data_IF_211751905108
#
_entry.id   IF_211751905108
#
_cell.length_a   1.000
_cell.length_b   1.000
_cell.length_c   1.000
_cell.angle_alpha   90.00
_cell.angle_beta   90.00
_cell.angle_gamma   90.00
#
_symmetry.space_group_name_H-M   'P 1'
#
loop_
_entity.id
_entity.type
_entity.pdbx_description
1 polymer ?
#
# COMPACT_ATOMS: atom_id res chain seq x y z
N UNK A 1 -1.03 17.53 14.95
CA UNK A 1 -1.19 17.50 13.73
C UNK A 1 0.46 17.22 13.19
N UNK A 2 1.31 15.81 13.83
CA UNK A 2 2.18 15.33 12.90
C UNK A 2 1.24 14.65 12.03
N UNK A 3 1.31 13.64 10.87
CA UNK A 3 1.17 12.18 10.15
C UNK A 3 1.43 12.18 8.33
N UNK A 4 0.45 13.43 8.10
CA UNK A 4 0.81 13.05 5.91
C UNK A 4 1.61 13.60 5.90
N UNK A 5 2.97 14.62 6.00
CA UNK A 5 3.87 14.96 5.13
C UNK A 5 4.88 13.87 5.37
N UNK A 6 4.87 13.30 6.63
CA UNK A 6 5.58 12.10 6.95
C UNK A 6 5.40 11.11 6.57
N UNK A 7 3.83 10.74 6.44
CA UNK A 7 4.08 9.77 5.51
C UNK A 7 4.09 9.10 4.19
N UNK A 8 3.81 10.43 3.68
CA UNK A 8 4.41 10.97 1.95
C UNK A 8 5.61 10.98 1.61
N UNK A 9 6.53 11.15 2.96
CA UNK A 9 7.89 11.31 3.28
C UNK A 9 8.81 9.77 3.21
N UNK A 10 8.25 8.87 3.90
CA UNK A 10 8.53 7.42 4.43
C UNK A 10 7.98 6.61 2.94
N UNK A 11 6.76 7.15 2.15
CA UNK A 11 6.21 6.42 1.04
C UNK A 11 7.36 6.66 0.04
N UNK A 12 7.53 8.02 -0.16
CA UNK A 12 8.61 8.33 -0.94
C UNK A 12 9.92 7.78 -1.36
N UNK A 13 10.18 6.84 -0.19
CA UNK A 13 11.59 6.28 -0.17
C UNK A 13 11.60 5.11 -0.31
N UNK A 14 9.92 4.16 0.01
CA UNK A 14 9.90 3.33 -0.99
C UNK A 14 10.12 3.27 -2.37
N UNK A 15 9.61 4.20 -3.36
CA UNK A 15 9.56 4.58 -5.09
C UNK A 15 11.35 4.43 -5.13
N UNK A 16 12.28 4.84 -4.06
CA UNK A 16 13.82 4.90 -4.27
C UNK A 16 14.19 5.84 -5.35
N UNK A 17 15.18 5.73 -5.97
CA UNK A 17 15.84 6.74 -7.03
C UNK A 17 14.82 7.03 -8.12
N UNK A 18 14.73 7.39 -9.13
CA UNK A 18 13.45 8.13 -10.12
C UNK A 18 14.08 8.19 -11.30
N UNK A 19 15.52 7.55 -11.05
CA UNK A 19 16.38 7.17 -12.53
C UNK A 19 16.30 5.74 -13.22
N UNK A 20 15.79 4.79 -12.44
CA UNK A 20 15.46 3.30 -12.86
C UNK A 20 14.51 2.49 -13.52
N UNK A 21 14.42 2.22 -14.91
CA UNK A 21 13.23 1.06 -14.76
C UNK A 21 13.01 0.03 -13.27
N UNK A 22 13.41 -0.02 -13.13
CA UNK A 22 13.53 -1.14 -11.72
C UNK A 22 12.67 -0.20 -10.22
N UNK A 23 12.06 0.46 -10.77
CA UNK A 23 11.60 1.20 -9.91
C UNK A 23 9.87 1.00 -9.41
N UNK A 24 8.99 1.05 -8.35
CA UNK A 24 7.78 0.67 -8.26
C UNK A 24 7.41 2.51 -8.76
N UNK A 25 6.15 2.13 -9.49
CA UNK A 25 5.67 3.23 -10.15
C UNK A 25 4.64 4.44 -9.31
N UNK A 26 3.78 3.56 -8.41
CA UNK A 26 3.42 4.38 -7.59
C UNK A 26 3.11 3.66 -5.92
N UNK A 27 2.67 4.29 -5.05
CA UNK A 27 2.63 3.60 -3.51
C UNK A 27 1.48 4.30 -3.19
N UNK A 28 0.54 3.66 -2.44
CA UNK A 28 -0.07 4.11 -1.55
C UNK A 28 -0.64 3.40 -0.04
N UNK A 29 -0.67 4.64 0.75
CA UNK A 29 -1.51 4.23 2.40
C UNK A 29 -3.09 4.21 2.05
N UNK A 30 -3.51 3.07 2.33
CA UNK A 30 -5.08 2.75 1.83
C UNK A 30 -5.79 2.77 3.46
N UNK A 31 -7.25 3.27 3.55
CA UNK A 31 -8.06 2.97 4.56
C UNK A 31 -8.58 1.71 4.67
N UNK A 32 -9.03 1.59 5.93
CA UNK A 32 -10.09 0.02 5.99
C UNK A 32 -10.60 -0.39 4.72
N UNK A 33 -11.42 0.76 3.66
CA UNK A 33 -12.23 0.70 3.19
C UNK A 33 -11.48 0.98 1.70
N UNK A 34 -10.15 0.95 1.43
CA UNK A 34 -9.33 0.17 0.43
C UNK A 34 -9.39 1.99 -0.12
N UNK A 35 -9.33 2.74 -0.02
CA UNK A 35 -9.51 4.73 -0.17
C UNK A 35 -8.03 4.77 0.11
N UNK A 36 -7.53 5.33 -0.69
CA UNK A 36 -5.91 5.91 -0.53
C UNK A 36 -6.24 7.25 0.17
N UNK A 37 -5.41 6.97 1.62
CA UNK A 37 -5.00 8.25 2.48
C UNK A 37 -3.70 9.40 1.76
N UNK A 38 -2.32 8.55 1.58
CA UNK A 38 -1.32 9.24 1.04
C UNK A 38 -1.18 8.29 -0.57
N UNK A 39 -0.79 8.71 -1.53
CA UNK A 39 -0.04 8.19 -2.64
C UNK A 39 0.87 9.49 -2.86
N UNK A 40 1.80 8.40 -3.11
CA UNK A 40 3.19 9.43 -3.84
C UNK A 40 3.51 8.38 -5.27
N UNK A 41 3.92 9.02 -6.18
CA UNK A 41 4.36 8.67 -7.77
C UNK A 41 5.46 9.23 -8.27
N UNK A 42 5.94 8.05 -9.00
CA UNK A 42 7.26 8.96 -9.95
C UNK A 42 7.03 9.45 -10.50
N UNK A 43 7.73 10.87 -10.76
CA UNK A 43 7.34 11.82 -11.60
C UNK A 43 7.84 11.64 -13.03
N UNK A 44 7.27 12.23 -13.68
CA UNK A 44 7.32 11.95 -15.38
C UNK A 44 7.22 10.43 -15.70
N UNK A 45 6.43 9.36 -15.17
CA UNK A 45 6.11 8.02 -15.11
C UNK A 45 5.12 8.19 -15.63
N UNK A 46 4.59 9.00 -16.34
CA UNK A 46 3.03 8.77 -16.81
C UNK A 46 2.73 8.03 -17.81
N UNK A 47 2.18 6.67 -17.69
CA UNK A 47 1.34 5.96 -17.92
C UNK A 47 -0.06 6.70 -18.25
N UNK A 48 -0.57 6.74 -19.67
CA UNK A 48 -2.43 6.76 -19.61
C UNK A 48 -3.24 6.14 -18.69
N UNK A 49 -2.54 4.88 -18.39
CA UNK A 49 -3.55 3.98 -17.51
C UNK A 49 -3.63 4.34 -16.05
N UNK A 50 -2.75 4.99 -15.56
CA UNK A 50 -2.39 5.41 -14.54
C UNK A 50 -2.89 6.38 -13.75
N UNK A 51 -4.22 6.92 -14.04
CA UNK A 51 -4.73 8.36 -13.64
C UNK A 51 -5.18 7.58 -12.26
N UNK A 52 -5.59 9.19 -11.30
CA UNK A 52 -6.19 8.61 -10.22
C UNK A 52 -7.27 8.04 -9.40
N UNK A 53 -8.36 8.03 -10.67
CA UNK A 53 -9.18 7.41 -10.36
C UNK A 53 -9.05 5.50 -10.35
N UNK A 54 -7.89 5.27 -12.08
CA UNK A 54 -7.71 4.12 -11.92
C UNK A 54 -6.68 3.30 -10.66
N UNK A 55 -6.05 4.42 -9.98
CA UNK A 55 -5.33 3.61 -8.49
C UNK A 55 -6.48 3.53 -7.57
N UNK A 56 -7.20 3.93 -7.49
CA UNK A 56 -8.34 3.39 -6.31
C UNK A 56 -9.12 1.98 -7.05
N UNK A 57 -9.69 2.37 -7.69
CA UNK A 57 -10.12 1.05 -8.66
C UNK A 57 -9.57 -0.48 -8.06
N UNK A 58 -8.23 -0.02 -8.94
CA UNK A 58 -7.20 -1.08 -8.48
C UNK A 58 -6.91 -1.68 -7.09
N UNK A 59 -6.76 -0.26 -6.18
CA UNK A 59 -6.74 -0.64 -4.47
C UNK A 59 -8.22 -1.08 -3.73
N UNK A 60 -8.77 -1.22 -4.82
CA UNK A 60 -10.24 -1.71 -4.31
C UNK A 60 -10.23 -3.08 -4.89
N UNK A 61 -9.78 -3.06 -5.70
CA UNK A 61 -9.41 -4.75 -6.29
C UNK A 61 -8.59 -5.70 -5.49
N UNK A 62 -7.17 -5.09 -5.45
CA UNK A 62 -6.29 -5.61 -4.37
C UNK A 62 -6.75 -5.66 -2.95
N UNK A 63 -7.80 -5.16 -2.56
CA UNK A 63 -8.46 -5.65 -1.02
C UNK A 63 -8.92 -6.35 -1.06
N UNK A 64 -9.83 -6.50 -1.84
CA UNK A 64 -11.35 -7.26 -1.99
C UNK A 64 -10.80 -8.65 -2.20
N UNK A 65 -9.30 -9.03 -3.08
CA UNK A 65 -8.96 -9.98 -3.25
C UNK A 65 -8.03 -10.67 -1.82
N UNK A 66 -7.15 -9.70 -1.34
CA UNK A 66 -6.92 -10.47 -0.01
C UNK A 66 -7.61 -10.59 1.13
N UNK A 67 -8.71 -9.85 0.99
CA UNK A 67 -9.86 -10.03 1.83
C UNK A 67 -10.70 -11.57 1.86
N UNK A 68 -10.47 -12.27 0.53
CA UNK A 68 -10.96 -13.24 0.39
C UNK A 68 -9.98 -14.47 0.43
N UNK A 69 -8.52 -13.97 0.68
CA UNK A 69 -7.80 -15.10 1.11
C UNK A 69 -7.46 -15.27 1.84
N UNK A 70 -8.26 -14.74 3.17
CA UNK A 70 -8.18 -14.85 4.61
C UNK A 70 -7.66 -15.24 5.27
N UNK A 71 -6.11 -15.97 4.99
CA UNK A 71 -5.13 -16.18 5.57
C UNK A 71 -3.63 -15.63 5.38
N UNK A 72 -3.69 -14.65 4.53
CA UNK A 72 -2.49 -13.92 3.81
C UNK A 72 -2.45 -13.04 4.51
N UNK A 73 -0.90 -12.06 5.19
CA UNK A 73 -0.92 -10.73 5.74
C UNK A 73 -0.12 -10.24 4.18
N UNK A 74 -0.17 -10.57 3.33
CA UNK A 74 -0.32 -9.78 2.09
C UNK A 74 -0.64 -10.11 1.08
N UNK A 75 -0.94 -9.69 -0.47
CA UNK A 75 -1.64 -10.25 -1.98
C UNK A 75 -1.06 -9.61 -2.95
N UNK A 76 -0.50 -10.78 -3.76
CA UNK A 76 -0.34 -9.91 -5.63
C UNK A 76 -1.73 -9.72 -6.32
N UNK A 77 -1.70 -9.12 -7.26
CA UNK A 77 -2.83 -9.00 -8.44
C UNK A 77 -2.05 -8.89 -9.67
N UNK A 78 -2.79 -9.15 -10.46
CA UNK A 78 -1.95 -8.81 -11.64
C UNK A 78 -3.01 -7.95 -12.49
N UNK A 79 -3.34 -6.76 -12.92
CA UNK A 79 -4.29 -5.64 -12.97
C UNK A 79 -4.41 -5.65 -14.54
N UNK A 80 -3.45 -5.86 -15.18
CA UNK A 80 -3.35 -5.37 -16.68
C UNK A 80 -1.83 -6.58 -17.05
N UNK A 81 -1.61 -6.15 -18.87
CA UNK A 81 -0.45 -6.89 -19.11
C UNK A 81 0.67 -6.97 -18.76
N UNK A 82 0.97 -5.52 -18.60
CA UNK A 82 2.17 -4.77 -17.56
C UNK A 82 2.49 -4.09 -16.51
N UNK A 83 1.17 -4.40 -15.62
CA UNK A 83 0.83 -3.68 -14.31
C UNK A 83 0.58 -5.01 -13.09
N UNK A 84 1.19 -4.92 -12.26
CA UNK A 84 0.89 -5.13 -10.81
C UNK A 84 0.74 -4.57 -9.79
N UNK A 85 0.07 -5.33 -8.58
CA UNK A 85 0.20 -4.78 -7.20
C UNK A 85 0.70 -5.77 -6.57
N UNK A 86 1.01 -5.31 -5.16
CA UNK A 86 1.57 -6.09 -4.15
C UNK A 86 0.93 -5.06 -2.80
N UNK A 87 -0.08 -5.58 -2.27
CA UNK A 87 -0.81 -4.85 -1.00
C UNK A 87 -0.54 -5.92 0.39
N UNK A 88 -0.16 -5.38 1.46
CA UNK A 88 -0.11 -5.77 2.88
C UNK A 88 -0.88 -5.05 3.54
N UNK A 89 -1.26 -5.80 4.51
CA UNK A 89 -2.20 -4.63 5.97
C UNK A 89 -0.60 -4.57 6.82
N UNK A 90 -1.08 -3.42 7.48
CA UNK A 90 -0.04 -2.91 8.44
C UNK A 90 -0.66 -2.87 9.88
N UNK A 91 0.29 -3.97 10.89
CA UNK A 91 0.24 -4.16 11.80
C UNK A 91 0.69 -3.03 12.43
N UNK A 92 -0.69 -2.90 13.33
CA UNK A 92 -0.20 -1.24 14.66
C UNK A 92 -0.55 -1.81 15.77
N UNK A 93 0.43 -1.91 16.63
CA UNK A 93 0.80 -2.56 17.79
C UNK A 93 -1.30 -2.12 19.19
N UNK A 94 -1.10 -0.85 18.77
CA UNK A 94 -2.59 -0.35 19.57
C UNK A 94 -3.49 -0.64 18.70
N UNK A 95 -3.67 -1.27 17.80
CA UNK A 95 -5.46 -2.33 17.06
C UNK A 95 -5.28 -3.47 17.98
N UNK A 96 -4.62 -4.48 18.62
CA UNK A 96 -4.44 -5.22 19.08
C UNK A 96 -5.02 -4.95 20.96
N UNK A 97 -5.43 -4.42 21.09
CA UNK A 97 -6.15 -4.19 22.36
C UNK A 97 -7.49 -4.03 21.97
N UNK A 98 -8.32 -4.21 21.17
CA UNK A 98 -9.79 -3.96 21.12
C UNK A 98 -10.07 -5.85 21.22
N UNK A 99 -10.27 -6.63 22.08
CA UNK A 99 -10.87 -7.55 22.94
C UNK A 99 -12.88 -7.69 23.16
N UNK A 100 -13.18 -6.33 23.02
CA UNK A 100 -14.58 -6.09 22.83
C UNK A 100 -14.58 -5.25 21.33
N UNK A 101 -15.70 -5.80 20.36
CA UNK A 101 -16.44 -5.28 19.54
C UNK A 101 -17.32 -6.22 18.67
N UNK A 102 -18.50 -7.10 18.64
CA UNK A 102 -18.70 -7.67 17.34
C UNK A 102 -19.12 -7.47 16.39
N UNK A 103 -18.60 -6.16 15.70
CA UNK A 103 -18.87 -5.85 14.36
C UNK A 103 -17.20 -5.83 13.95
N UNK A 104 -17.67 -7.14 13.18
CA UNK A 104 -16.32 -7.58 11.98
C UNK A 104 -16.04 -6.74 10.93
N UNK A 105 -15.84 -5.05 11.04
CA UNK A 105 -15.26 -4.56 10.28
C UNK A 105 -13.70 -4.28 10.52
N UNK A 106 -13.27 -5.12 9.31
CA UNK A 106 -11.52 -4.99 9.21
C UNK A 106 -11.09 -3.69 9.60
N UNK A 107 -10.43 -2.87 10.87
CA UNK A 107 -10.29 -1.95 10.95
C UNK A 107 -8.76 -2.05 11.27
N UNK A 108 -8.38 -1.41 9.63
CA UNK A 108 -6.80 -1.56 9.33
C UNK A 108 -6.25 -0.62 8.26
N UNK A 109 -4.86 -0.58 8.14
CA UNK A 109 -4.52 0.41 7.17
C UNK A 109 -3.91 -0.69 6.61
N UNK A 110 -3.71 -0.56 5.39
CA UNK A 110 -3.07 -1.29 4.37
C UNK A 110 -2.16 -0.43 3.54
N UNK A 111 -1.21 -1.07 2.75
CA UNK A 111 0.38 0.07 2.19
C UNK A 111 -0.04 -0.88 0.78
N UNK A 112 -0.08 -0.32 -0.32
CA UNK A 112 -0.09 -0.86 -1.98
C UNK A 112 1.38 0.01 -2.88
N UNK A 113 1.73 -1.33 -3.06
CA UNK A 113 2.29 -0.47 -4.27
C UNK A 113 1.99 -0.90 -5.22
N UNK A 114 2.03 0.07 -6.86
CA UNK A 114 1.89 -0.37 -7.91
C UNK A 114 2.96 -0.47 -8.63
N UNK A 115 3.35 -1.26 -9.60
CA UNK A 115 4.87 -1.41 -10.59
C UNK A 115 5.03 -2.30 -11.52
N UNK A 116 5.60 -1.80 -12.34
CA UNK A 116 5.66 -2.46 -14.24
C UNK A 116 5.92 -4.25 -14.06
N UNK A 117 5.19 -4.81 -14.93
CA UNK A 117 6.15 -6.43 -14.49
C UNK A 117 7.16 -7.04 -15.00
N UNK A 118 8.10 -5.84 -15.25
CA UNK A 118 9.55 -5.80 -15.26
C UNK A 118 10.34 -5.59 -14.03
N UNK A 119 9.52 -5.21 -13.00
CA UNK A 119 10.13 -5.40 -11.68
C UNK A 119 9.78 -6.31 -11.21
N UNK A 120 10.66 -6.93 -10.22
CA UNK A 120 11.02 -8.07 -9.89
C UNK A 120 9.34 -7.95 -8.30
N UNK A 121 8.72 -9.19 -8.45
CA UNK A 121 7.65 -9.56 -7.32
C UNK A 121 8.45 -9.55 -5.80
N UNK A 122 9.68 -9.95 -5.96
CA UNK A 122 10.41 -10.12 -4.71
C UNK A 122 11.11 -8.81 -4.06
N UNK A 123 11.59 -8.32 -5.50
CA UNK A 123 11.89 -6.67 -4.77
C UNK A 123 10.28 -5.92 -4.59
N UNK A 124 9.42 -6.11 -5.05
CA UNK A 124 8.35 -5.31 -4.74
C UNK A 124 7.72 -5.49 -3.25
N UNK A 125 7.68 -7.29 -2.94
CA UNK A 125 7.51 -7.60 -1.43
C UNK A 125 8.40 -7.16 -0.75
N UNK A 126 9.74 -6.75 -0.91
CA UNK A 126 10.99 -6.28 0.53
C UNK A 126 10.70 -5.40 0.36
N UNK A 127 10.13 -4.15 -0.59
CA UNK A 127 10.20 -3.00 -0.25
C UNK A 127 8.30 -2.65 0.52
N UNK A 128 7.36 -3.48 0.23
CA UNK A 128 6.23 -3.30 0.95
C UNK A 128 6.68 -3.95 2.63
N UNK A 129 7.24 -4.61 2.60
CA UNK A 129 7.88 -5.39 3.99
C UNK A 129 8.51 -4.34 4.83
N UNK A 130 9.40 -3.29 4.42
CA UNK A 130 10.47 -2.78 4.57
C UNK A 130 9.15 -1.41 4.95
N UNK A 131 8.52 -0.98 4.15
CA UNK A 131 7.63 0.41 4.39
C UNK A 131 6.66 0.29 5.42
N UNK A 132 6.05 -1.34 5.56
CA UNK A 132 4.98 -1.92 6.56
C UNK A 132 5.92 -1.44 7.76
N UNK A 133 6.79 -2.11 8.24
CA UNK A 133 8.17 -1.49 9.05
C UNK A 133 8.09 -0.14 9.71
N UNK A 134 8.54 0.92 8.39
CA UNK A 134 8.89 1.84 8.54
C UNK A 134 7.64 2.32 9.15
N UNK A 135 6.31 2.57 8.48
CA UNK A 135 4.76 2.86 8.75
C UNK A 135 4.30 2.19 10.45
N UNK A 136 4.67 1.16 10.42
CA UNK A 136 4.02 0.71 11.69
C UNK A 136 5.01 1.50 13.03
N UNK A 137 5.85 1.51 12.93
CA UNK A 137 6.84 2.59 13.64
C UNK A 137 6.11 3.66 13.74
N UNK A 138 6.70 4.26 12.25
CA UNK A 138 6.30 6.08 12.75
C UNK A 138 4.07 6.18 12.58
N UNK A 139 3.43 5.39 12.74
CA UNK A 139 2.11 5.53 12.97
C UNK A 139 2.26 5.12 14.90
N UNK A 140 2.93 4.40 15.68
CA UNK A 140 2.79 3.94 16.76
C UNK A 140 2.05 5.55 17.53
N UNK A 141 0.49 5.12 18.17
CA UNK A 141 0.05 6.10 18.68
C UNK A 141 -1.16 6.69 17.89
N UNK A 142 -1.07 6.20 16.48
CA UNK A 142 -2.61 6.80 15.91
C UNK A 142 -3.72 6.24 16.19
N UNK A 143 -4.20 7.19 16.80
CA UNK A 143 -5.80 6.63 16.76
C UNK A 143 -6.75 7.23 16.09
N UNK A 144 -7.10 6.10 14.83
CA UNK A 144 -7.98 6.24 13.80
C UNK A 144 -9.86 6.47 14.60
#
# INVERSE_FOLDING_TARGET
MLQLRHISKVLSQGLGSSNSRTSPLSISLLSSNGLPLSTVRVPNQEKEHLTNDNLKIYSLLALNQLRQQNDDEWGLLELDENLKVVISKLELKNYINKEQIEDKREEGLYVVIFYDSMFSDAEAKLRLDNLCSALSQGLEGYRG
#
